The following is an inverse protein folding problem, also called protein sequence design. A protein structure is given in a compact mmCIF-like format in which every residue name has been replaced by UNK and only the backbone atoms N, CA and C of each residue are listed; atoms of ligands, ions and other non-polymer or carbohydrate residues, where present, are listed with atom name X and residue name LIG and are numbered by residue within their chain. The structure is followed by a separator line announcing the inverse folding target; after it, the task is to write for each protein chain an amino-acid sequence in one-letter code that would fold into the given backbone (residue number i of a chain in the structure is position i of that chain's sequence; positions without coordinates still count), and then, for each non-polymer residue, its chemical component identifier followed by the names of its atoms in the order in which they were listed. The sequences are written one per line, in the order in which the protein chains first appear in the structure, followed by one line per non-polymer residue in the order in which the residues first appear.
data_IF_962799013153
#
_entry.id   IF_962799013153
#
_cell.length_a   1.000
_cell.length_b   1.000
_cell.length_c   1.000
_cell.angle_alpha   90.00
_cell.angle_beta   90.00
_cell.angle_gamma   90.00
#
_symmetry.space_group_name_H-M   'P 1'
#
loop_
_entity.id
_entity.type
_entity.pdbx_description
1 polymer ?
#
# COMPACT_ATOMS: atom_id res chain seq x y z
N UNK A 1 35.84 -33.17 15.30
CA UNK A 1 34.65 -32.88 15.91
C UNK A 1 34.81 -30.95 16.42
N UNK A 2 34.50 -30.59 15.26
CA UNK A 2 34.67 -28.52 15.51
C UNK A 2 33.68 -28.32 14.71
N UNK A 3 32.15 -28.74 14.56
CA UNK A 3 31.33 -27.99 14.01
C UNK A 3 30.94 -27.04 15.18
N UNK A 4 31.01 -26.18 14.69
CA UNK A 4 29.95 -25.06 15.58
C UNK A 4 30.15 -23.85 15.63
N UNK A 5 29.54 -22.85 15.29
CA UNK A 5 29.34 -21.41 15.78
C UNK A 5 29.92 -20.43 14.80
N UNK A 6 29.37 -20.16 13.41
CA UNK A 6 28.91 -19.01 13.07
C UNK A 6 27.69 -18.49 13.80
N UNK A 7 27.21 -18.54 14.42
CA UNK A 7 25.96 -17.38 14.85
C UNK A 7 26.60 -15.87 14.03
N UNK A 8 26.33 -15.93 13.13
CA UNK A 8 26.31 -14.49 12.62
C UNK A 8 25.21 -13.91 13.36
N UNK A 9 26.32 -12.66 14.15
CA UNK A 9 26.04 -11.55 14.93
C UNK A 9 24.85 -11.05 14.02
N UNK A 10 23.52 -10.94 13.84
CA UNK A 10 22.83 -10.01 13.17
C UNK A 10 23.20 -8.99 14.20
N UNK A 11 23.63 -8.18 13.19
CA UNK A 11 23.85 -6.98 13.35
C UNK A 11 22.12 -5.84 13.79
N UNK A 12 21.64 -6.25 15.23
CA UNK A 12 20.58 -5.49 15.85
C UNK A 12 21.08 -4.23 15.33
N UNK A 13 20.24 -3.31 14.20
CA UNK A 13 19.97 -1.99 13.71
C UNK A 13 19.50 -1.64 14.94
N UNK A 14 20.05 -0.53 15.51
CA UNK A 14 19.44 -0.25 16.57
C UNK A 14 18.93 1.26 15.96
N UNK A 15 17.58 1.22 15.81
CA UNK A 15 16.65 2.46 15.67
C UNK A 15 16.84 3.71 16.93
N UNK A 16 16.92 4.59 16.94
CA UNK A 16 16.24 5.54 17.63
C UNK A 16 14.89 5.76 18.36
N UNK A 17 14.00 5.22 17.10
CA UNK A 17 12.48 4.85 17.80
C UNK A 17 11.87 4.12 16.19
N UNK A 18 10.60 4.43 16.42
CA UNK A 18 9.94 3.35 15.81
C UNK A 18 8.92 4.51 15.33
N UNK A 19 8.65 5.18 14.33
CA UNK A 19 7.62 5.80 13.91
C UNK A 19 6.57 5.71 12.97
N UNK A 20 5.01 5.16 13.09
CA UNK A 20 4.32 4.65 12.67
C UNK A 20 3.60 6.20 12.51
N UNK A 21 3.35 5.64 10.91
CA UNK A 21 2.37 6.94 10.18
C UNK A 21 1.45 6.47 9.32
N UNK A 22 0.45 6.93 8.82
CA UNK A 22 -0.92 6.68 8.29
C UNK A 22 -2.13 6.82 8.75
N UNK A 23 -2.98 5.81 8.32
CA UNK A 23 -4.54 6.58 8.38
C UNK A 23 -5.29 4.98 8.69
N UNK A 24 -6.64 5.33 9.61
CA UNK A 24 -7.15 4.50 9.63
C UNK A 24 -7.00 3.20 10.77
N UNK A 25 -7.36 2.10 10.86
CA UNK A 25 -7.04 0.73 11.52
C UNK A 25 -5.05 0.02 11.59
N UNK A 26 -5.36 0.31 9.91
CA UNK A 26 -3.61 -0.35 9.42
C UNK A 26 -3.21 0.18 10.60
N UNK A 27 -2.88 1.59 10.24
CA UNK A 27 -1.51 2.36 11.55
C UNK A 27 -1.66 2.31 12.48
N UNK A 28 -2.87 2.13 13.12
CA UNK A 28 -3.47 1.88 14.59
C UNK A 28 -2.58 0.67 14.86
N UNK A 29 -3.26 -0.34 14.40
CA UNK A 29 -3.03 -2.10 15.03
C UNK A 29 -1.19 -2.27 14.50
N UNK A 30 -0.85 -1.22 13.47
CA UNK A 30 0.89 -2.06 13.17
C UNK A 30 1.73 -1.03 14.38
N UNK A 31 1.19 0.09 14.78
CA UNK A 31 1.88 0.59 16.04
C UNK A 31 1.68 -0.31 17.44
N UNK A 32 0.34 -0.53 17.64
CA UNK A 32 -0.01 -1.55 18.50
C UNK A 32 1.24 -2.74 18.42
N UNK A 33 1.18 -3.80 17.31
CA UNK A 33 2.14 -5.01 17.18
C UNK A 33 3.47 -4.21 17.49
N UNK A 34 3.66 -2.93 16.57
CA UNK A 34 4.73 -2.92 17.24
C UNK A 34 5.65 -2.44 18.62
N UNK A 35 5.00 -1.86 19.58
CA UNK A 35 4.84 -1.65 21.12
C UNK A 35 4.84 -2.80 21.90
N UNK A 36 4.20 -4.17 20.87
CA UNK A 36 4.03 -5.35 21.86
C UNK A 36 5.74 -6.30 21.92
N UNK A 37 6.75 -5.19 21.25
CA UNK A 37 7.80 -5.97 20.89
C UNK A 37 9.16 -4.68 21.23
N UNK A 38 8.56 -3.38 21.07
CA UNK A 38 9.72 -2.34 21.16
C UNK A 38 9.30 -1.03 22.23
N UNK A 39 10.22 -0.76 22.45
CA UNK A 39 9.36 0.20 23.59
C UNK A 39 9.52 1.70 23.77
N UNK A 40 9.71 2.31 22.06
CA UNK A 40 9.96 3.04 21.41
C UNK A 40 9.30 3.69 19.98
N UNK A 41 7.56 3.39 20.47
CA UNK A 41 7.04 3.19 19.21
C UNK A 41 5.96 4.86 19.02
N UNK A 42 6.27 5.22 18.50
CA UNK A 42 5.19 6.54 18.06
C UNK A 42 3.92 6.35 17.33
N UNK A 43 3.01 6.77 17.01
CA UNK A 43 1.75 6.82 16.08
C UNK A 43 1.74 8.14 15.85
N UNK A 44 2.35 8.79 14.92
CA UNK A 44 2.22 10.19 14.24
C UNK A 44 0.62 10.58 13.71
N UNK A 45 0.07 11.25 14.14
CA UNK A 45 -0.94 11.70 13.14
C UNK A 45 -0.09 13.00 12.20
N UNK A 46 -0.33 12.73 10.95
CA UNK A 46 0.11 14.03 10.01
C UNK A 46 -0.13 15.18 10.03
N UNK A 47 -1.99 14.95 10.43
CA UNK A 47 -2.46 16.43 10.54
C UNK A 47 -2.31 17.12 11.11
N UNK A 48 -1.52 16.70 12.73
CA UNK A 48 -0.70 17.55 13.70
C UNK A 48 0.17 18.43 13.25
N UNK A 49 1.15 18.00 12.05
CA UNK A 49 2.49 18.65 11.99
C UNK A 49 1.80 19.61 10.68
N UNK A 50 2.68 21.37 10.72
CA UNK A 50 2.43 22.13 9.85
C UNK A 50 3.42 22.07 8.77
N UNK A 51 4.07 21.70 8.77
CA UNK A 51 5.12 21.25 7.62
C UNK A 51 5.81 19.88 7.56
N UNK A 52 5.49 18.71 6.85
CA UNK A 52 5.34 17.42 6.73
C UNK A 52 6.78 17.24 6.36
N UNK A 53 7.63 17.86 5.38
CA UNK A 53 8.55 18.19 4.65
C UNK A 53 9.65 17.89 5.55
N UNK A 54 9.58 19.29 6.03
CA UNK A 54 10.78 19.69 7.10
C UNK A 54 10.62 18.87 8.41
N UNK A 55 9.44 18.03 8.93
CA UNK A 55 9.81 17.29 10.13
C UNK A 55 10.34 16.30 9.51
N UNK A 56 9.66 15.12 8.63
CA UNK A 56 10.72 14.23 8.06
C UNK A 56 12.20 14.54 7.61
N UNK A 57 12.23 15.15 7.20
CA UNK A 57 13.46 15.71 6.82
C UNK A 57 14.96 16.12 7.76
N UNK A 58 14.03 16.21 9.15
CA UNK A 58 14.69 16.70 9.97
C UNK A 58 15.01 15.26 10.88
N UNK A 59 14.72 14.28 10.83
CA UNK A 59 14.51 13.07 11.04
C UNK A 59 16.33 12.21 11.02
N UNK A 60 16.40 11.17 11.79
CA UNK A 60 17.81 10.87 11.47
C UNK A 60 18.19 9.43 12.26
N UNK A 61 18.31 8.33 11.80
CA UNK A 61 18.11 7.00 12.63
C UNK A 61 16.82 6.43 13.32
N UNK A 62 15.71 6.68 12.38
CA UNK A 62 14.39 6.21 12.58
C UNK A 62 14.31 5.48 11.85
N UNK A 63 13.20 3.98 12.59
CA UNK A 63 12.59 2.86 11.69
C UNK A 63 11.27 4.06 11.31
N UNK A 64 11.10 4.12 9.66
CA UNK A 64 9.59 4.76 9.59
C UNK A 64 8.71 3.67 9.12
N UNK A 65 7.36 3.26 9.62
CA UNK A 65 6.55 2.66 9.30
C UNK A 65 5.25 3.45 8.80
N UNK A 66 5.21 2.99 7.34
CA UNK A 66 4.29 4.21 6.30
C UNK A 66 3.08 3.21 6.18
N UNK A 67 2.12 3.11 6.98
CA UNK A 67 1.23 2.36 7.06
C UNK A 67 -0.29 2.64 6.59
N UNK A 68 -0.84 2.74 5.58
CA UNK A 68 -1.78 3.03 4.65
C UNK A 68 -1.66 4.89 4.79
N UNK A 69 -0.45 5.25 4.02
CA UNK A 69 -0.32 6.98 3.99
C UNK A 69 -0.13 7.03 2.75
N UNK A 70 -0.48 8.18 2.55
CA UNK A 70 -0.22 8.98 1.03
C UNK A 70 0.84 10.33 0.84
N UNK A 71 1.67 10.41 2.05
CA UNK A 71 2.95 11.18 2.03
C UNK A 71 3.72 10.56 1.47
N UNK A 72 4.22 11.21 0.04
CA UNK A 72 5.79 10.89 -0.25
C UNK A 72 7.24 11.60 0.73
N UNK A 73 8.18 10.76 1.41
CA UNK A 73 9.11 10.94 1.75
C UNK A 73 10.14 11.92 0.60
N UNK A 74 10.54 12.37 0.95
CA UNK A 74 11.95 13.03 0.36
C UNK A 74 13.22 12.23 0.22
N UNK A 75 14.03 12.69 -0.83
CA UNK A 75 15.33 12.03 -0.68
C UNK A 75 16.10 12.02 0.32
N UNK A 76 16.20 13.03 1.56
CA UNK A 76 16.90 13.53 2.67
C UNK A 76 16.51 13.00 3.59
N UNK A 77 14.64 12.68 3.72
CA UNK A 77 14.19 11.73 5.09
C UNK A 77 15.27 10.11 4.67
N UNK A 78 14.40 9.68 3.04
CA UNK A 78 15.06 8.07 2.87
C UNK A 78 16.32 7.89 2.77
N UNK A 79 17.32 8.81 2.59
CA UNK A 79 18.85 9.00 2.69
C UNK A 79 19.21 8.41 4.87
N UNK A 80 18.57 9.30 5.60
CA UNK A 80 18.90 9.36 6.95
C UNK A 80 18.08 8.13 7.96
N UNK A 81 17.01 7.80 7.24
CA UNK A 81 15.85 6.43 8.19
C UNK A 81 15.71 5.43 7.45
N UNK A 82 15.76 4.41 7.80
CA UNK A 82 15.03 3.07 7.56
C UNK A 82 13.58 3.50 7.19
N UNK A 83 13.34 3.39 6.26
CA UNK A 83 11.51 3.12 5.91
C UNK A 83 10.87 2.18 5.14
N UNK A 84 9.94 1.62 5.93
CA UNK A 84 9.37 0.70 4.77
C UNK A 84 7.69 0.97 4.83
N UNK A 85 6.75 0.35 3.66
CA UNK A 85 5.57 0.81 3.21
C UNK A 85 4.91 -0.16 3.13
N UNK A 86 3.67 -0.11 3.23
CA UNK A 86 2.40 -0.87 2.85
C UNK A 86 1.97 -0.56 1.73
N UNK A 87 2.17 -1.16 0.73
CA UNK A 87 1.63 -1.26 -1.00
C UNK A 87 0.16 -1.93 -1.07
N UNK A 88 -0.93 -1.75 -1.87
CA UNK A 88 -1.76 -2.71 -1.56
C UNK A 88 -2.06 -3.32 -2.90
N UNK A 89 -0.66 -3.75 -3.79
CA UNK A 89 -0.79 -4.45 -4.51
C UNK A 89 0.62 -5.13 -4.55
N UNK A 90 0.22 -6.26 -5.54
CA UNK A 90 1.43 -7.54 -5.40
C UNK A 90 2.72 -6.82 -6.17
N UNK A 91 3.45 -6.21 -6.06
CA UNK A 91 4.27 -5.44 -6.26
C UNK A 91 5.36 -6.53 -7.44
N UNK A 92 6.08 -5.94 -8.58
CA UNK A 92 5.97 -4.39 -9.06
C UNK A 92 4.43 -4.18 -9.30
N UNK A 93 3.54 -4.95 -9.98
CA UNK A 93 2.40 -4.77 -10.25
C UNK A 93 2.22 -3.58 -9.53
N UNK A 94 0.91 -2.89 -10.86
CA UNK A 94 0.10 -1.46 -10.07
C UNK A 94 1.29 -0.74 -9.17
N UNK A 95 1.90 -0.34 -9.16
CA UNK A 95 3.17 0.84 -8.64
C UNK A 95 2.27 1.80 -8.41
N UNK A 96 2.35 2.85 -7.39
CA UNK A 96 1.86 4.22 -7.05
C UNK A 96 -0.03 4.01 -6.58
N UNK A 97 -0.60 4.61 -6.87
CA UNK A 97 -2.16 5.22 -6.18
C UNK A 97 -3.12 4.72 -6.75
N UNK A 98 -4.06 4.04 -6.26
CA UNK A 98 -5.69 2.89 -6.70
C UNK A 98 -5.22 2.02 -6.60
N UNK A 99 -4.26 1.09 -6.57
CA UNK A 99 -3.99 -0.53 -7.22
C UNK A 99 -4.63 -1.39 -7.42
N UNK A 100 -6.08 -1.41 -5.85
CA UNK A 100 -6.78 -2.18 -5.88
C UNK A 100 -8.27 -1.91 -6.85
N UNK A 101 -8.27 -0.76 -7.40
CA UNK A 101 -8.65 -0.27 -8.47
C UNK A 101 -8.30 -0.84 -10.08
N UNK A 102 -6.94 -0.59 -9.68
CA UNK A 102 -6.59 -0.87 -11.11
C UNK A 102 -6.14 -2.15 -11.58
N UNK A 103 -6.38 -3.07 -10.45
CA UNK A 103 -5.93 -4.87 -10.37
C UNK A 103 -7.75 -5.22 -10.96
N UNK A 104 -8.80 -4.75 -10.44
CA UNK A 104 -9.80 -5.11 -10.79
C UNK A 104 -10.24 -4.75 -12.15
N UNK A 105 -9.99 -3.17 -12.44
CA UNK A 105 -9.67 -3.02 -13.61
C UNK A 105 -9.47 -3.63 -15.22
N UNK A 106 -7.84 -4.24 -15.08
CA UNK A 106 -7.17 -5.07 -16.13
C UNK A 106 -7.47 -6.42 -16.13
N UNK A 107 -8.58 -6.88 -15.34
CA UNK A 107 -9.33 -8.08 -14.83
C UNK A 107 -8.18 -9.10 -14.19
N UNK A 108 -7.27 -8.53 -13.67
CA UNK A 108 -6.50 -9.50 -12.90
C UNK A 108 -7.07 -10.30 -12.24
N UNK A 109 -6.62 -11.65 -11.90
CA UNK A 109 -7.32 -13.15 -10.64
C UNK A 109 -6.77 -12.87 -9.77
N UNK A 110 -5.67 -12.33 -9.38
CA UNK A 110 -5.00 -12.32 -8.07
C UNK A 110 -4.46 -10.45 -8.09
N UNK A 111 -4.69 -10.46 -6.74
CA UNK A 111 -3.84 -9.04 -5.95
C UNK A 111 -3.33 -9.19 -4.67
N UNK A 112 -2.88 -8.45 -4.36
CA UNK A 112 -2.59 -9.03 -2.44
C UNK A 112 -2.25 -7.51 -1.87
N UNK A 113 -1.24 -8.16 -1.46
CA UNK A 113 -0.01 -6.65 -0.29
C UNK A 113 1.15 -6.38 -0.64
N UNK A 114 2.05 -5.73 -0.42
CA UNK A 114 3.75 -5.96 -0.67
C UNK A 114 3.74 -4.65 0.56
N UNK A 115 4.84 -5.41 2.08
CA UNK A 115 5.82 -4.95 2.56
C UNK A 115 6.91 -4.22 1.87
N UNK A 116 7.32 -3.50 1.41
CA UNK A 116 8.54 -3.01 0.81
C UNK A 116 9.53 -1.95 1.78
N UNK A 117 10.64 -1.97 1.52
CA UNK A 117 11.05 -0.61 1.55
C UNK A 117 11.12 0.07 1.00
N UNK A 118 11.48 1.97 1.35
CA UNK A 118 11.33 3.03 0.63
C UNK A 118 12.06 3.28 -0.09
N UNK A 119 12.56 3.44 -1.01
CA UNK A 119 13.98 4.23 -1.69
C UNK A 119 13.22 5.62 -2.29
N UNK A 120 14.13 6.41 -3.17
CA UNK A 120 14.25 7.58 -4.15
C UNK A 120 12.55 7.14 -5.29
N UNK A 121 12.68 6.21 -5.30
CA UNK A 121 11.23 5.88 -6.48
C UNK A 121 9.78 5.66 -5.77
N UNK A 122 8.95 5.30 -6.56
CA UNK A 122 7.72 5.29 -6.38
C UNK A 122 7.20 3.90 -6.28
N UNK A 123 7.49 3.18 -5.36
CA UNK A 123 6.95 1.26 -4.84
C UNK A 123 8.08 0.92 -5.77
N UNK A 124 9.27 1.15 -5.62
CA UNK A 124 10.64 0.48 -6.39
C UNK A 124 11.63 -0.23 -5.29
N UNK A 125 11.64 0.08 -4.00
CA UNK A 125 12.24 -0.24 -3.25
C UNK A 125 12.27 -1.83 -2.71
N UNK A 126 13.55 -2.82 -1.75
CA UNK A 126 13.48 -4.01 -1.93
C UNK A 126 12.27 -4.82 -1.40
N UNK A 127 11.19 -5.84 -1.79
CA UNK A 127 10.22 -6.17 -0.80
C UNK A 127 10.95 -6.92 -0.04
N UNK A 128 9.93 -6.94 1.51
CA UNK A 128 10.27 -7.61 2.50
C UNK A 128 9.23 -9.05 2.68
N UNK A 129 7.70 -8.57 2.62
CA UNK A 129 6.70 -9.50 2.39
C UNK A 129 5.81 -9.11 1.55
N UNK A 130 5.15 -10.47 0.62
CA UNK A 130 4.03 -9.98 0.12
C UNK A 130 2.90 -11.54 0.13
N UNK A 131 1.37 -11.71 0.25
CA UNK A 131 0.84 -12.37 0.50
C UNK A 131 -0.53 -11.99 -0.66
N UNK A 132 -1.01 -12.50 -1.15
CA UNK A 132 -2.02 -12.84 -2.40
C UNK A 132 -3.26 -12.83 -2.02
N UNK A 133 -4.04 -12.43 -2.94
CA UNK A 133 -5.48 -12.39 -2.61
C UNK A 133 -6.18 -12.79 -4.06
N UNK A 134 -7.06 -13.82 -4.10
CA UNK A 134 -8.03 -14.21 -4.93
C UNK A 134 -8.59 -12.85 -5.73
N UNK A 135 -9.20 -12.25 -6.15
CA UNK A 135 -9.95 -11.33 -6.69
C UNK A 135 -10.84 -11.73 -7.45
N UNK A 136 -11.01 -12.72 -8.10
CA UNK A 136 -11.80 -13.03 -9.88
C UNK A 136 -13.30 -12.21 -9.24
N UNK A 137 -13.87 -12.06 -8.19
CA UNK A 137 -15.28 -11.64 -7.93
C UNK A 137 -15.59 -10.30 -6.74
N UNK A 138 -14.30 -9.66 -6.52
CA UNK A 138 -14.44 -9.15 -5.43
C UNK A 138 -14.49 -7.57 -5.93
N UNK A 139 -15.37 -6.58 -5.02
CA UNK A 139 -15.40 -5.52 -5.39
C UNK A 139 -14.30 -4.70 -5.37
N UNK A 140 -13.85 -3.40 -5.36
CA UNK A 140 -13.02 -2.45 -4.80
C UNK A 140 -12.58 -2.30 -3.28
N UNK A 141 -14.00 -2.34 -3.00
CA UNK A 141 -14.10 -2.01 -0.98
C UNK A 141 -13.62 -3.33 -0.53
N UNK A 142 -14.60 -4.52 -1.19
CA UNK A 142 -14.14 -5.66 -0.51
C UNK A 142 -12.29 -6.00 -0.59
N UNK A 143 -12.01 -6.18 -2.03
CA UNK A 143 -10.45 -6.41 -1.34
C UNK A 143 -9.56 -5.27 -0.76
N UNK A 144 -10.28 -4.07 -0.68
CA UNK A 144 -9.01 -2.98 0.03
C UNK A 144 -9.31 -3.44 1.50
N UNK A 145 -10.15 -4.23 1.95
CA UNK A 145 -10.72 -3.96 3.44
C UNK A 145 -10.06 -5.79 3.44
N UNK A 146 -9.93 -6.30 2.64
CA UNK A 146 -9.22 -7.69 2.88
C UNK A 146 -7.36 -7.62 2.51
N UNK A 147 -7.55 -6.65 2.15
CA UNK A 147 -5.74 -6.14 1.63
C UNK A 147 -5.38 -5.23 3.09
N UNK A 148 -5.53 -4.76 3.79
CA UNK A 148 -5.84 -4.32 4.73
C UNK A 148 -5.96 -5.06 6.33
N UNK A 149 -6.60 -5.56 6.88
CA UNK A 149 -6.72 -7.24 6.72
C UNK A 149 -5.21 -7.99 7.22
N UNK A 150 -4.96 -8.14 5.65
CA UNK A 150 -3.73 -8.52 5.36
C UNK A 150 -2.43 -8.37 5.30
N UNK A 151 -2.54 -7.07 5.25
CA UNK A 151 -1.33 -6.27 5.61
C UNK A 151 -0.94 -6.08 7.34
N UNK A 152 -2.03 -5.99 8.12
CA UNK A 152 -1.98 -6.02 9.48
C UNK A 152 -1.30 -7.32 9.98
N UNK A 153 -1.72 -8.91 9.40
CA UNK A 153 -1.29 -10.10 9.66
C UNK A 153 0.08 -9.89 9.35
N UNK A 154 0.44 -9.57 7.92
CA UNK A 154 2.00 -9.86 7.56
C UNK A 154 2.94 -8.92 8.14
N UNK A 155 1.92 -7.58 8.42
CA UNK A 155 3.51 -6.71 9.60
C UNK A 155 3.51 -7.68 10.51
N UNK A 156 2.96 -8.20 11.29
CA UNK A 156 3.22 -8.78 12.74
C UNK A 156 4.55 -10.02 12.34
N UNK A 157 4.48 -10.74 11.22
CA UNK A 157 5.09 -11.82 10.64
C UNK A 157 6.38 -11.11 10.37
N UNK A 158 6.62 -9.89 10.32
CA UNK A 158 7.60 -8.86 9.54
C UNK A 158 8.41 -8.03 11.18
N UNK A 159 7.93 -7.67 11.80
CA UNK A 159 7.79 -7.79 13.81
C UNK A 159 8.68 -8.64 14.28
N UNK A 160 8.48 -9.87 13.71
CA UNK A 160 9.07 -11.42 14.38
C UNK A 160 10.15 -11.13 14.12
N UNK A 161 10.65 -10.86 12.90
CA UNK A 161 12.16 -11.18 12.24
C UNK A 161 12.80 -9.87 12.12
N UNK A 162 12.16 -8.95 12.91
CA UNK A 162 13.13 -7.74 13.04
C UNK A 162 13.50 -6.96 11.63
N UNK A 163 12.28 -7.17 10.90
CA UNK A 163 12.16 -6.25 9.64
C UNK A 163 12.86 -6.58 8.29
N UNK A 164 13.55 -7.93 8.89
CA UNK A 164 14.43 -8.90 7.65
C UNK A 164 13.49 -9.27 6.59
N UNK A 165 13.60 -9.53 5.08
CA UNK A 165 12.83 -9.84 4.10
C UNK A 165 12.60 -11.35 4.56
N UNK A 166 11.10 -11.54 4.20
CA UNK A 166 10.56 -13.11 4.62
C UNK A 166 10.68 -13.62 3.11
N UNK A 167 10.74 -12.88 1.56
CA UNK A 167 11.18 -13.49 0.14
C UNK A 167 12.05 -12.89 -0.85
N UNK A 168 12.30 -13.26 -1.52
CA UNK A 168 13.23 -13.16 -2.38
C UNK A 168 12.36 -13.01 -3.86
N UNK A 169 11.58 -11.59 -3.28
CA UNK A 169 10.89 -11.81 -5.15
C UNK A 169 11.41 -9.87 -5.77
N UNK A 170 12.02 -10.08 -6.77
CA UNK A 170 13.00 -9.09 -7.46
C UNK A 170 11.61 -8.05 -7.75
N UNK A 171 12.01 -6.65 -7.31
CA UNK A 171 11.17 -5.46 -7.41
C UNK A 171 11.61 -4.90 -8.97
N UNK A 172 11.22 -5.23 -10.07
CA UNK A 172 11.49 -4.46 -10.90
C UNK A 172 10.78 -3.68 -11.76
N UNK A 173 10.78 -2.48 -11.36
CA UNK A 173 9.98 -0.73 -11.90
C UNK A 173 10.10 -0.64 -12.93
N UNK A 174 10.54 -1.71 -14.46
CA UNK A 174 10.84 -1.73 -15.47
C UNK A 174 9.49 -2.49 -15.91
N UNK A 175 8.82 -3.30 -15.04
CA UNK A 175 7.73 -4.43 -15.66
C UNK A 175 6.71 -3.89 -15.47
N UNK A 176 6.37 -3.03 -14.88
CA UNK A 176 4.94 -2.48 -14.45
C UNK A 176 4.24 -1.05 -14.89
N UNK A 177 3.63 -0.22 -14.48
CA UNK A 177 2.62 0.34 -15.03
C UNK A 177 2.94 1.27 -13.43
N UNK A 178 3.16 2.26 -13.77
CA UNK A 178 2.94 3.23 -12.40
C UNK A 178 1.24 4.01 -12.30
N UNK A 179 0.45 3.78 -11.80
CA UNK A 179 -0.88 4.85 -11.86
C UNK A 179 -0.20 6.06 -10.85
N UNK A 180 -0.65 7.38 -11.51
CA UNK A 180 -0.66 8.54 -10.87
C UNK A 180 -2.29 9.03 -10.25
N UNK A 181 -2.23 9.96 -9.31
CA UNK A 181 -3.70 10.26 -8.82
C UNK A 181 -4.17 10.66 -9.32
N UNK A 182 -3.89 11.42 -10.59
CA UNK A 182 -4.95 11.78 -11.55
C UNK A 182 -5.82 10.85 -12.65
N UNK A 183 -5.02 9.81 -12.43
CA UNK A 183 -5.47 8.71 -13.48
C UNK A 183 -6.58 7.82 -12.82
N UNK A 184 -7.74 7.39 -13.94
CA UNK A 184 -8.26 6.31 -12.87
C UNK A 184 -9.27 5.78 -14.86
N UNK A 185 -9.48 4.30 -14.65
CA UNK A 185 -9.56 3.79 -15.58
C UNK A 185 -11.39 4.43 -16.23
N UNK A 186 -10.14 4.55 -17.44
CA UNK A 186 -10.95 5.70 -18.46
C UNK A 186 -11.93 6.97 -17.71
N UNK A 187 -11.34 7.43 -16.95
CA UNK A 187 -11.49 8.54 -16.57
C UNK A 187 -12.55 8.80 -15.57
N UNK A 188 -12.76 7.42 -14.83
CA UNK A 188 -14.47 6.95 -14.16
C UNK A 188 -15.59 7.30 -15.02
N UNK A 189 -15.43 7.14 -16.06
CA UNK A 189 -17.06 7.27 -17.20
C UNK A 189 -16.85 6.02 -17.99
N UNK A 190 -18.20 5.55 -17.56
CA UNK A 190 -18.66 4.18 -18.44
C UNK A 190 -19.04 4.14 -19.43
N UNK A 191 -18.50 3.55 -20.60
CA UNK A 191 -18.68 3.11 -21.71
C UNK A 191 -19.83 2.71 -21.80
N UNK A 192 -21.14 2.39 -21.85
CA UNK A 192 -22.33 1.40 -22.69
C UNK A 192 -21.82 0.47 -23.71
N UNK A 193 -21.46 0.88 -24.73
CA UNK A 193 -20.86 -0.07 -25.73
C UNK A 193 -19.40 -1.01 -25.56
N UNK A 194 -19.04 -0.90 -24.36
CA UNK A 194 -18.01 -1.82 -24.12
C UNK A 194 -19.19 -3.33 -23.52
N UNK A 195 -18.25 -4.50 -24.33
CA UNK A 195 -18.51 -5.68 -23.78
C UNK A 195 -19.15 -6.28 -22.23
N UNK A 196 -20.04 -6.69 -22.07
CA UNK A 196 -20.78 -7.02 -20.53
C UNK A 196 -19.65 -7.56 -19.64
N UNK A 197 -18.58 -8.15 -19.59
CA UNK A 197 -18.14 -8.57 -18.82
C UNK A 197 -17.46 -7.22 -18.69
N UNK A 198 -16.53 -6.07 -19.48
CA UNK A 198 -15.75 -4.58 -19.15
C UNK A 198 -16.29 -3.84 -18.72
N UNK A 199 -18.29 -3.78 -18.24
CA UNK A 199 -19.12 -3.14 -18.11
C UNK A 199 -19.04 -3.50 -16.60
N UNK A 200 -19.17 -5.13 -16.30
CA UNK A 200 -18.90 -5.46 -14.81
C UNK A 200 -17.60 -5.42 -14.15
N UNK A 201 -16.74 -5.34 -15.09
CA UNK A 201 -15.78 -4.98 -14.11
C UNK A 201 -15.31 -3.44 -13.53
N UNK A 202 -15.46 -2.99 -14.92
CA UNK A 202 -15.67 -1.01 -14.42
C UNK A 202 -16.22 -0.84 -13.15
N UNK A 203 -17.80 -1.78 -13.32
CA UNK A 203 -18.55 -1.28 -12.12
C UNK A 203 -17.75 -2.08 -10.83
N UNK A 204 -17.31 -3.36 -10.89
CA UNK A 204 -16.89 -3.67 -9.37
C UNK A 204 -15.18 -2.51 -8.65
N UNK A 205 -14.81 -2.04 -10.06
CA UNK A 205 -13.54 -1.26 -9.59
C UNK A 205 -13.99 0.16 -9.21
N UNK A 206 -15.14 0.64 -9.49
CA UNK A 206 -15.87 1.81 -8.48
C UNK A 206 -16.67 1.62 -7.24
N UNK A 207 -16.68 -0.01 -7.14
CA UNK A 207 -17.39 -0.20 -6.30
C UNK A 207 -16.86 0.59 -4.65
N UNK A 208 -16.56 1.27 -4.50
CA UNK A 208 -15.98 1.39 -3.01
C UNK A 208 -16.87 2.30 -1.99
N UNK A 209 -17.57 1.65 -2.00
CA UNK A 209 -18.84 2.16 -1.14
C UNK A 209 -18.65 3.17 -0.27
N UNK A 210 -18.78 4.18 0.60
CA UNK A 210 -18.31 4.82 1.83
C UNK A 210 -16.63 5.45 1.32
N UNK A 211 -15.82 5.13 0.91
CA UNK A 211 -14.28 5.05 0.57
C UNK A 211 -13.85 6.03 -0.01
N UNK A 212 -14.86 7.53 0.09
CA UNK A 212 -15.31 8.93 -0.81
C UNK A 212 -14.13 9.96 -1.42
N UNK A 213 -13.12 9.44 -1.32
CA UNK A 213 -11.96 10.22 -1.95
C UNK A 213 -11.36 9.64 -3.36
N UNK A 214 -12.56 9.07 -4.09
CA UNK A 214 -12.20 8.94 -5.24
C UNK A 214 -13.69 9.30 -6.22
N UNK A 215 -13.59 9.62 -7.38
CA UNK A 215 -14.86 10.21 -7.95
C UNK A 215 -15.28 8.92 -8.13
N UNK A 216 -16.87 9.12 -7.97
CA UNK A 216 -17.95 8.02 -8.43
C UNK A 216 -17.85 7.67 -10.23
N UNK A 217 -18.16 6.69 -10.50
CA UNK A 217 -18.17 6.66 -11.84
C UNK A 217 -19.69 7.34 -12.46
N UNK A 218 -19.49 7.76 -13.52
CA UNK A 218 -20.53 8.14 -14.28
C UNK A 218 -20.97 7.79 -15.48
N UNK A 219 -21.88 8.48 -16.68
CA UNK A 219 -22.12 7.42 -17.43
C UNK A 219 -22.81 8.55 -18.20
N UNK A 220 -22.33 9.05 -19.89
CA UNK A 220 -23.19 9.58 -20.63
C UNK A 220 -24.56 9.24 -20.93
N UNK A 221 -25.67 10.29 -20.48
CA UNK A 221 -26.71 9.95 -20.66
C UNK A 221 -27.60 11.55 -21.18
N UNK A 222 -28.43 11.09 -22.25
CA UNK A 222 -28.63 12.40 -23.67
C UNK A 222 -27.73 13.89 -23.18
N UNK A 223 -26.47 12.91 -23.63
CA UNK A 223 -25.24 14.18 -23.75
C UNK A 223 -25.35 14.90 -22.71
N UNK A 224 -25.60 14.24 -21.29
CA UNK A 224 -25.05 14.72 -19.77
C UNK A 224 -24.00 13.44 -19.24
N UNK A 225 -23.33 14.36 -18.07
CA UNK A 225 -22.58 13.13 -17.52
C UNK A 225 -23.39 13.33 -16.02
N UNK A 226 -23.90 11.79 -15.53
CA UNK A 226 -24.45 11.55 -14.88
C UNK A 226 -23.80 10.56 -13.80
N UNK A 227 -23.95 10.73 -12.35
CA UNK A 227 -23.67 9.92 -11.78
C UNK A 227 -24.06 8.66 -11.56
N UNK A 228 -23.12 7.28 -11.28
CA UNK A 228 -23.94 6.22 -10.82
C UNK A 228 -23.74 5.82 -9.42
N UNK A 229 -25.09 6.22 -9.19
CA UNK A 229 -24.94 5.77 -6.92
C UNK A 229 -25.42 4.46 -6.91
N UNK A 230 -25.64 3.65 -7.69
CA UNK A 230 -25.76 2.44 -7.53
C UNK A 230 -26.25 1.50 -8.59
N UNK A 231 -25.80 -0.13 -8.65
CA UNK A 231 -26.07 -0.99 -9.34
C UNK A 231 -26.25 -2.37 -9.26
N UNK A 232 -27.25 -2.94 -9.82
CA UNK A 232 -27.07 -4.56 -9.87
C UNK A 232 -26.54 -5.06 -11.06
N UNK A 233 -25.46 -6.03 -10.64
CA UNK A 233 -24.95 -6.99 -11.29
C UNK A 233 -25.18 -8.79 -11.34
#
# INVERSE_FOLDING_TARGET
MLMAKSIERRLMISFESIIVIGQGKVAKECARIARDKFDNVKLLDINEISNLDEYFNSLKGHLIISANNTYIFKPRCVENNAIINYHNALLPNHRGVNAHIWAIWCGDKKSGITWHKVDNGIDSGEILIQKEINIENMSAKELLLAQHMLAIASFSELVDVDFAPLCLVANDPKSSQMHKKSELPNGAILNLDWQSDMIIRFLRAFDLGIFANIPRPRVMFKGELVEIDCYEI
#
